data_IF_322258263332
#
_entry.id   IF_322258263332
#
_cell.length_a   1.000
_cell.length_b   1.000
_cell.length_c   1.000
_cell.angle_alpha   90.00
_cell.angle_beta   90.00
_cell.angle_gamma   90.00
#
_symmetry.space_group_name_H-M   'P 1'
#
loop_
_entity.id
_entity.type
_entity.pdbx_description
1 polymer ?
#
# COMPACT_ATOMS: atom_id res chain seq x y z
N UNK A 1 23.88 7.28 0.00
CA UNK A 1 23.66 6.61 -1.63
C UNK A 1 22.58 5.97 -1.82
N UNK A 2 21.32 6.76 -2.65
CA UNK A 2 20.35 6.35 -3.26
C UNK A 2 19.36 7.43 -3.57
N UNK A 3 19.71 8.27 -4.33
CA UNK A 3 19.39 9.37 -4.87
C UNK A 3 19.06 8.83 -6.67
N UNK A 4 17.86 9.01 -7.48
CA UNK A 4 17.18 8.97 -8.19
C UNK A 4 16.68 7.37 -7.98
N UNK A 5 15.62 7.41 -6.89
CA UNK A 5 13.88 6.65 -7.54
C UNK A 5 12.49 7.57 -7.56
N UNK A 6 12.98 8.98 -8.20
CA UNK A 6 12.12 9.82 -8.25
C UNK A 6 11.33 9.67 -9.24
N UNK A 7 10.26 9.62 -9.58
CA UNK A 7 9.63 10.28 -10.57
C UNK A 7 9.05 9.37 -12.42
N UNK A 8 9.90 8.38 -12.46
CA UNK A 8 10.25 8.13 -14.00
C UNK A 8 10.56 6.79 -14.00
N UNK A 9 10.34 5.52 -13.05
CA UNK A 9 10.97 4.03 -13.38
C UNK A 9 9.47 3.32 -13.67
N UNK A 10 8.83 3.38 -15.12
CA UNK A 10 7.62 2.78 -15.41
C UNK A 10 7.65 1.16 -14.84
N UNK A 11 8.85 0.78 -14.90
CA UNK A 11 8.82 -0.56 -14.30
C UNK A 11 8.16 -0.90 -13.10
N UNK A 12 7.73 -0.18 -12.42
CA UNK A 12 7.07 -0.07 -11.09
C UNK A 12 5.67 -0.30 -11.41
N UNK A 13 5.30 -0.20 -12.25
CA UNK A 13 3.93 0.00 -13.01
C UNK A 13 2.90 -1.28 -13.02
N UNK A 14 4.30 -2.53 -12.70
CA UNK A 14 3.76 -3.70 -13.05
C UNK A 14 2.92 -4.31 -11.81
N UNK A 15 1.75 -4.61 -12.32
CA UNK A 15 0.33 -4.82 -10.87
C UNK A 15 1.26 -6.45 -10.44
N UNK A 16 0.91 -6.69 -8.96
CA UNK A 16 1.60 -7.65 -8.28
C UNK A 16 0.42 -8.34 -7.50
N UNK A 17 0.48 -9.31 -7.45
CA UNK A 17 -0.45 -10.40 -6.96
C UNK A 17 0.25 -10.18 -5.30
N UNK A 18 -0.29 -10.33 -4.62
CA UNK A 18 0.22 -10.71 -3.17
C UNK A 18 -0.55 -10.99 -2.04
N UNK A 19 -0.29 -11.72 -1.36
CA UNK A 19 -1.24 -12.51 -0.16
C UNK A 19 -0.88 -12.04 0.88
N UNK A 20 -2.06 -11.58 1.85
CA UNK A 20 -1.85 -10.51 2.99
C UNK A 20 -3.16 -11.45 4.24
N UNK A 21 -2.57 -11.42 5.08
CA UNK A 21 -3.94 -11.70 6.26
C UNK A 21 -4.07 -10.78 6.97
N UNK A 22 -5.91 -10.68 6.01
CA UNK A 22 -6.56 -9.74 7.19
C UNK A 22 -8.07 -10.22 8.06
N UNK A 23 -8.22 -9.84 9.22
CA UNK A 23 -9.17 -10.38 10.26
C UNK A 23 -9.39 -12.44 10.42
N UNK A 24 -7.94 -13.19 10.08
CA UNK A 24 -7.41 -13.87 9.99
C UNK A 24 -8.11 -14.91 9.01
N UNK A 25 -7.83 -14.56 7.74
CA UNK A 25 -8.55 -14.62 6.23
C UNK A 25 -7.21 -14.18 5.61
N UNK A 26 -6.58 -15.15 5.15
CA UNK A 26 -6.24 -14.74 3.97
C UNK A 26 -6.46 -14.26 2.50
N UNK A 27 -6.14 -13.31 2.15
CA UNK A 27 -6.77 -12.11 0.82
C UNK A 27 -5.80 -11.87 0.03
N UNK A 28 -6.21 -12.08 -1.20
CA UNK A 28 -5.02 -11.65 -2.21
C UNK A 28 -5.36 -10.44 -2.80
N UNK A 29 -4.05 -9.72 -2.82
CA UNK A 29 -4.47 -8.27 -3.42
C UNK A 29 -3.99 -8.03 -4.70
N UNK A 30 -4.20 -7.01 -5.72
CA UNK A 30 -3.21 -6.86 -6.95
C UNK A 30 -2.71 -5.45 -6.78
N UNK A 31 -1.15 -4.81 -6.73
CA UNK A 31 -0.37 -3.77 -6.31
C UNK A 31 0.12 -4.19 -7.13
N UNK A 32 0.76 -2.57 -7.74
CA UNK A 32 1.80 -2.00 -8.62
C UNK A 32 3.18 -2.15 -7.66
N UNK A 33 4.14 -2.50 -7.29
CA UNK A 33 5.29 -2.12 -7.08
C UNK A 33 5.84 -1.04 -5.88
N UNK A 34 5.18 0.07 -6.68
CA UNK A 34 5.26 1.67 -6.06
C UNK A 34 4.43 1.89 -4.81
N UNK A 35 3.31 1.47 -5.10
CA UNK A 35 2.31 1.21 -4.05
C UNK A 35 2.54 0.19 -3.13
N UNK A 36 3.04 -0.93 -2.90
CA UNK A 36 3.45 -1.69 -1.74
C UNK A 36 4.77 -1.21 -1.13
N UNK A 37 5.67 -0.47 -1.76
CA UNK A 37 6.99 -0.19 -1.27
C UNK A 37 6.42 1.21 -0.12
N UNK A 38 5.71 2.02 -0.91
CA UNK A 38 4.86 3.09 0.28
C UNK A 38 4.07 2.24 1.17
N UNK A 39 3.33 1.40 0.93
CA UNK A 39 2.41 0.65 2.44
C UNK A 39 3.42 0.61 3.40
N UNK A 40 4.88 -0.12 2.95
CA UNK A 40 5.20 -0.41 4.04
C UNK A 40 6.21 0.58 4.62
N UNK A 41 6.83 1.78 3.63
CA UNK A 41 6.80 2.81 4.59
C UNK A 41 5.79 3.22 5.31
N UNK A 42 4.87 3.90 5.11
CA UNK A 42 3.69 4.20 6.04
C UNK A 42 3.33 3.11 7.12
N UNK A 43 3.48 1.86 6.91
CA UNK A 43 2.89 1.01 7.69
C UNK A 43 4.70 1.06 9.26
N UNK A 44 5.28 1.73 8.63
CA UNK A 44 6.30 1.59 8.99
C UNK A 44 6.20 2.95 10.47
N UNK A 45 6.31 3.85 9.73
CA UNK A 45 5.97 4.95 9.93
C UNK A 45 4.70 5.56 11.15
N UNK A 46 3.51 4.71 11.25
CA UNK A 46 2.76 4.56 12.09
C UNK A 46 2.65 3.28 13.22
N UNK A 47 3.81 2.58 13.24
CA UNK A 47 4.39 1.67 14.09
C UNK A 47 2.97 0.39 13.74
N UNK A 48 2.74 -0.09 13.09
CA UNK A 48 1.76 -1.09 12.37
C UNK A 48 2.60 -1.72 11.67
N UNK A 49 2.14 -3.25 11.57
CA UNK A 49 2.44 -4.21 10.33
C UNK A 49 1.50 -3.78 9.30
N UNK A 50 2.52 -4.34 8.31
CA UNK A 50 1.28 -4.38 6.39
C UNK A 50 -0.03 -5.05 7.20
N UNK A 51 -0.20 -5.93 7.50
CA UNK A 51 -1.39 -6.60 7.34
C UNK A 51 -2.23 -6.06 9.11
N UNK A 52 -1.82 -5.44 9.57
CA UNK A 52 -2.70 -4.30 10.47
C UNK A 52 -2.65 -3.49 10.02
N UNK A 53 -2.36 -2.69 9.34
CA UNK A 53 -2.63 -1.32 8.03
C UNK A 53 -3.46 -1.59 6.95
N UNK A 54 -3.44 -3.03 6.44
CA UNK A 54 -4.15 -3.26 5.48
C UNK A 54 -5.96 -3.63 6.52
N UNK A 55 -5.66 -4.29 7.63
CA UNK A 55 -6.57 -4.28 8.29
C UNK A 55 -7.84 -2.83 8.65
N UNK A 56 -6.83 -1.99 8.88
CA UNK A 56 -7.40 -0.98 9.28
C UNK A 56 -8.11 -0.26 8.12
N UNK A 57 -7.54 -0.08 6.56
CA UNK A 57 -8.10 0.00 5.68
C UNK A 57 -9.27 -0.38 4.95
N UNK A 58 -9.15 -1.88 5.58
CA UNK A 58 -10.17 -3.00 4.92
C UNK A 58 -11.26 -2.52 5.87
N UNK A 59 -11.44 -2.48 6.89
CA UNK A 59 -12.25 -1.86 7.77
C UNK A 59 -13.45 -0.49 7.41
N UNK A 60 -12.39 0.14 6.65
CA UNK A 60 -13.14 1.34 6.42
C UNK A 60 -13.23 1.94 4.99
N UNK A 61 -13.09 1.07 4.08
CA UNK A 61 -13.17 1.10 2.43
C UNK A 61 -14.40 0.99 1.79
N UNK A 62 -14.65 1.40 0.80
CA UNK A 62 -16.04 1.37 0.13
C UNK A 62 -15.51 0.88 -1.48
N UNK A 63 -16.01 -0.47 -1.52
CA UNK A 63 -14.84 -0.93 -3.17
C UNK A 63 -14.24 -2.03 -2.80
N UNK A 64 -13.23 -2.38 -3.34
CA UNK A 64 -12.12 -3.56 -3.65
C UNK A 64 -10.90 -2.95 -2.41
N UNK A 65 -10.24 -3.92 -2.12
CA UNK A 65 -9.31 -3.96 -1.14
C UNK A 65 -7.80 -2.89 -1.64
N UNK A 66 -7.60 -3.56 -3.29
CA UNK A 66 -6.59 -2.78 -4.04
C UNK A 66 -6.76 -1.59 -4.33
N UNK A 67 -8.00 -0.77 -4.48
CA UNK A 67 -8.29 0.43 -4.87
C UNK A 67 -8.32 1.57 -3.53
N UNK A 68 -8.79 0.61 -2.62
CA UNK A 68 -8.93 1.32 -1.33
C UNK A 68 -7.31 1.47 -0.76
N UNK A 69 -6.43 0.58 -0.83
CA UNK A 69 -5.01 1.23 -0.46
C UNK A 69 -4.09 2.01 -0.98
N UNK A 70 -4.56 1.72 -2.25
CA UNK A 70 -4.10 2.81 -3.51
C UNK A 70 -4.31 4.57 -2.84
N UNK A 71 -5.36 4.31 -3.12
CA UNK A 71 -6.78 5.99 -2.80
C UNK A 71 -5.87 6.16 -1.03
N UNK A 72 -5.42 5.18 -0.18
CA UNK A 72 -5.29 5.45 1.28
C UNK A 72 -3.77 6.02 0.96
N UNK A 73 -2.73 5.28 0.31
CA UNK A 73 -1.13 5.71 0.12
C UNK A 73 -1.22 7.33 -0.38
N UNK A 74 -2.34 7.66 -1.23
CA UNK A 74 -2.37 8.93 -2.27
C UNK A 74 -2.80 9.95 -1.05
N UNK A 75 -3.88 9.53 0.01
CA UNK A 75 -4.06 10.45 0.95
C UNK A 75 -3.01 10.95 1.61
N UNK A 76 -2.31 9.83 2.24
CA UNK A 76 -0.93 9.90 3.53
C UNK A 76 -0.48 10.61 2.78
N UNK A 77 0.51 10.77 1.35
CA UNK A 77 1.28 11.07 0.70
C UNK A 77 0.77 12.64 0.80
N UNK A 78 -0.50 13.11 0.79
CA UNK A 78 -0.92 14.55 0.33
C UNK A 78 -0.97 15.18 1.34
N UNK A 79 -1.06 14.51 2.62
CA UNK A 79 -1.17 15.24 4.05
C UNK A 79 -0.14 15.67 4.57
N UNK A 80 1.24 15.80 3.58
CA UNK A 80 2.30 16.23 4.01
C UNK A 80 2.41 17.63 2.95
N UNK A 81 1.84 18.63 3.44
CA UNK A 81 1.99 19.97 3.06
C UNK A 81 1.98 20.84 4.14
#
# INVERSE_FOLDING_TARGET
MNSKKTTGDLNQINNRKRSVVISGHRTSVSLEQVFWDQLIVLAKEKDLSINQLITKIDKNRVGGLSSAIRVFIVLELLKEK
#
